data_IF_994911598083
#
_entry.id   IF_994911598083
#
_cell.length_a   1.000
_cell.length_b   1.000
_cell.length_c   1.000
_cell.angle_alpha   90.00
_cell.angle_beta   90.00
_cell.angle_gamma   90.00
#
_symmetry.space_group_name_H-M   'P 1'
#
loop_
_entity.id
_entity.type
_entity.pdbx_description
1 polymer ?
#
# COMPACT_ATOMS: atom_id res chain seq x y z
N UNK A 1 8.77 16.02 2.61
CA UNK A 1 7.53 15.99 2.12
C UNK A 1 6.73 15.13 2.76
N UNK A 2 5.48 15.19 3.08
CA UNK A 2 4.58 14.18 3.71
C UNK A 2 3.76 13.09 2.47
N UNK A 3 3.47 12.20 3.08
CA UNK A 3 2.57 11.23 1.88
C UNK A 3 1.29 10.82 3.07
N UNK A 4 0.30 10.80 2.05
CA UNK A 4 -0.98 9.73 2.31
C UNK A 4 -1.03 8.24 1.90
N UNK A 5 -1.37 7.81 2.93
CA UNK A 5 -1.04 6.40 2.66
C UNK A 5 -2.84 5.54 2.98
N UNK A 6 -3.00 4.72 1.90
CA UNK A 6 -3.81 3.92 2.55
C UNK A 6 -3.57 2.61 3.31
N UNK A 7 -3.81 2.42 4.64
CA UNK A 7 -3.32 0.80 5.09
C UNK A 7 -4.45 -0.11 5.20
N UNK A 8 -4.53 -1.51 5.11
CA UNK A 8 -5.39 -2.44 5.77
C UNK A 8 -5.00 -2.22 7.50
N UNK A 9 -5.32 -2.36 8.15
CA UNK A 9 -5.11 -2.97 9.98
C UNK A 9 -5.81 -4.10 10.00
N UNK A 10 -6.35 -4.51 9.62
CA UNK A 10 -7.38 -5.53 9.50
C UNK A 10 -8.27 -6.10 8.83
N UNK A 11 -8.73 -7.35 8.46
CA UNK A 11 -10.06 -7.38 7.57
C UNK A 11 -10.95 -6.84 7.42
N UNK A 12 -11.15 -6.30 6.48
CA UNK A 12 -12.02 -5.03 6.31
C UNK A 12 -11.66 -3.78 6.87
N UNK A 13 -10.79 -3.29 7.24
CA UNK A 13 -10.32 -2.46 8.22
C UNK A 13 -9.09 -1.42 7.19
N UNK A 14 -9.65 -0.36 6.60
CA UNK A 14 -9.29 0.52 5.44
C UNK A 14 -8.60 1.68 6.73
N UNK A 15 -7.77 2.26 6.48
CA UNK A 15 -7.07 3.51 7.43
C UNK A 15 -6.61 4.37 6.04
N UNK A 16 -6.79 5.85 6.78
CA UNK A 16 -5.29 6.67 5.79
C UNK A 16 -4.46 7.02 6.98
N UNK A 17 -3.27 6.95 6.31
CA UNK A 17 -2.18 7.44 7.36
C UNK A 17 -1.31 8.80 6.37
N UNK A 18 -1.20 9.59 7.28
CA UNK A 18 -0.52 11.00 6.73
C UNK A 18 1.19 10.72 7.74
N UNK A 19 2.32 10.43 6.80
CA UNK A 19 3.53 10.31 7.44
C UNK A 19 4.54 11.29 6.62
N UNK A 20 5.30 11.51 7.11
CA UNK A 20 6.50 11.96 6.45
C UNK A 20 7.26 10.99 5.65
N UNK A 21 7.81 11.15 4.60
CA UNK A 21 8.58 10.74 3.63
C UNK A 21 10.37 10.80 3.96
N UNK A 22 10.77 9.67 4.81
CA UNK A 22 12.18 9.54 4.71
C UNK A 22 13.06 9.57 3.68
N UNK A 23 14.26 10.02 4.26
CA UNK A 23 15.39 10.10 3.44
C UNK A 23 15.79 8.96 2.58
N UNK A 24 16.24 8.98 1.10
CA UNK A 24 16.32 7.82 0.07
C UNK A 24 17.74 7.47 0.40
N UNK A 25 17.99 6.28 -0.23
CA UNK A 25 19.19 5.84 -0.69
C UNK A 25 19.61 6.82 -1.68
N UNK A 26 21.05 6.71 -2.33
CA UNK A 26 21.82 6.44 -3.71
C UNK A 26 21.02 6.18 -4.68
N UNK A 27 20.51 5.18 -4.42
CA UNK A 27 20.28 3.69 -5.50
C UNK A 27 18.25 3.98 -5.46
N UNK A 28 18.02 4.87 -4.67
CA UNK A 28 16.34 4.82 -4.77
C UNK A 28 16.01 6.35 -5.11
N UNK A 29 14.41 6.33 -5.89
CA UNK A 29 13.86 7.30 -6.26
C UNK A 29 12.53 7.75 -5.94
N UNK A 30 12.29 8.98 -5.45
CA UNK A 30 10.85 9.20 -5.05
C UNK A 30 9.64 9.19 -6.23
N UNK A 31 8.99 8.28 -6.18
CA UNK A 31 7.62 8.58 -7.31
C UNK A 31 6.49 8.66 -6.32
N UNK A 32 5.52 10.08 -7.05
CA UNK A 32 4.43 10.51 -6.74
C UNK A 32 3.50 9.72 -7.45
N UNK A 33 3.10 8.92 -6.64
CA UNK A 33 1.72 8.50 -7.01
C UNK A 33 0.61 9.10 -7.61
N UNK A 34 0.47 9.09 -9.08
CA UNK A 34 -1.41 9.83 -9.15
C UNK A 34 -2.23 8.85 -9.30
N UNK A 35 -2.19 7.94 -9.53
CA UNK A 35 -3.14 6.52 -9.90
C UNK A 35 -2.79 5.27 -8.98
N UNK A 36 -3.69 4.52 -8.55
CA UNK A 36 -3.36 3.18 -7.98
C UNK A 36 -4.42 2.02 -8.84
N UNK A 37 -4.35 0.99 -9.37
CA UNK A 37 -5.35 -0.24 -9.46
C UNK A 37 -5.53 -1.04 -8.21
N UNK A 38 -6.77 -1.85 -8.10
CA UNK A 38 -6.74 -2.62 -7.21
C UNK A 38 -6.79 -3.86 -7.80
N UNK A 39 -6.20 -5.10 -7.22
CA UNK A 39 -6.20 -5.96 -7.70
C UNK A 39 -7.60 -6.88 -7.22
N UNK A 40 -8.11 -7.24 -7.90
CA UNK A 40 -9.58 -8.26 -7.56
C UNK A 40 -8.72 -9.46 -7.12
N UNK A 41 -7.36 -10.20 -7.64
CA UNK A 41 -7.02 -10.63 -7.71
C UNK A 41 -6.16 -11.95 -6.36
N UNK A 42 -5.51 -10.61 -5.98
CA UNK A 42 -4.60 -10.53 -4.87
C UNK A 42 -5.34 -9.54 -3.77
N UNK A 43 -5.89 -8.37 -3.96
CA UNK A 43 -6.09 -6.99 -3.18
C UNK A 43 -7.27 -7.56 -1.87
N UNK A 44 -8.14 -7.88 -2.88
CA UNK A 44 -9.80 -8.47 -2.68
C UNK A 44 -9.86 -9.29 -1.57
N UNK A 45 -9.05 -10.83 -1.57
CA UNK A 45 -8.65 -11.72 -0.59
C UNK A 45 -8.23 -11.46 0.18
N UNK A 46 -6.71 -10.33 0.39
CA UNK A 46 -6.16 -9.42 0.88
C UNK A 46 -7.06 -8.51 2.48
N UNK A 47 -8.27 -7.90 1.53
CA UNK A 47 -8.99 -7.14 1.91
C UNK A 47 -9.95 -7.72 2.56
N UNK A 48 -10.24 -8.84 2.40
CA UNK A 48 -11.38 -9.78 3.23
C UNK A 48 -10.95 -10.59 4.20
N UNK A 49 -9.82 -10.90 4.44
CA UNK A 49 -8.85 -11.88 5.06
C UNK A 49 -9.15 -13.04 4.81
N UNK A 50 -9.38 -13.44 3.37
CA UNK A 50 -9.55 -14.74 2.75
C UNK A 50 -8.40 -14.79 1.81
N UNK A 51 -7.29 -14.46 1.99
CA UNK A 51 -6.02 -14.98 1.15
C UNK A 51 -5.49 -15.87 1.52
N UNK A 52 -5.63 -17.40 0.76
CA UNK A 52 -5.40 -18.54 0.86
C UNK A 52 -4.18 -18.67 1.07
N UNK A 53 -3.06 -17.80 0.03
CA UNK A 53 -2.15 -17.43 0.16
C UNK A 53 -0.99 -17.06 1.59
N UNK A 54 -1.59 -16.49 2.23
CA UNK A 54 -0.97 -15.68 3.46
C UNK A 54 -1.79 -15.90 4.37
N UNK A 55 -1.94 -17.13 5.47
CA UNK A 55 -2.86 -17.48 6.51
C UNK A 55 -2.83 -17.05 7.79
N UNK A 56 -1.55 -16.41 7.96
CA UNK A 56 -1.15 -15.54 9.05
C UNK A 56 -0.76 -14.06 8.56
N UNK A 57 -1.72 -13.00 8.21
CA UNK A 57 -1.19 -11.88 7.91
C UNK A 57 -0.91 -11.15 8.71
N UNK A 58 0.69 -10.36 8.58
CA UNK A 58 1.02 -9.45 9.37
C UNK A 58 0.26 -8.07 9.28
N UNK A 59 -0.19 -7.31 9.78
CA UNK A 59 -0.88 -5.94 9.43
C UNK A 59 -0.40 -4.54 10.41
N UNK A 60 0.29 -3.57 10.29
CA UNK A 60 -0.59 -3.16 9.44
C UNK A 60 -0.18 -3.18 7.62
N UNK A 61 -0.90 -3.89 6.47
CA UNK A 61 -0.11 -4.27 5.53
C UNK A 61 -0.82 -2.57 4.48
N UNK A 62 0.28 -2.17 3.70
CA UNK A 62 0.45 -1.70 2.73
C UNK A 62 -0.56 -1.71 1.75
N UNK A 63 -1.42 -1.15 0.58
CA UNK A 63 -1.78 -1.48 -0.57
C UNK A 63 -1.93 -0.65 -1.48
N UNK A 64 -1.76 -1.42 -2.93
CA UNK A 64 -1.65 -0.76 -3.47
C UNK A 64 -0.45 -0.67 -4.55
N UNK A 65 -0.12 -2.06 -4.97
CA UNK A 65 1.36 -2.50 -6.04
C UNK A 65 1.13 -2.12 -7.41
N UNK A 66 -0.01 -2.09 -8.18
CA UNK A 66 -0.35 -1.68 -9.18
C UNK A 66 -0.44 -0.37 -9.45
N UNK A 67 0.67 0.59 -9.51
CA UNK A 67 0.09 1.65 -9.40
C UNK A 67 0.89 3.06 -11.11
N UNK A 68 0.55 4.27 -11.19
CA UNK A 68 0.70 4.93 -12.50
C UNK A 68 1.56 6.39 -11.74
N UNK A 69 2.49 7.05 -11.88
CA UNK A 69 3.60 8.11 -11.14
C UNK A 69 4.55 9.05 -11.79
N UNK A 70 4.99 9.75 -11.01
CA UNK A 70 5.65 10.53 -11.67
C UNK A 70 7.21 10.51 -10.67
N UNK A 71 8.45 10.60 -11.21
CA UNK A 71 9.60 10.87 -10.28
C UNK A 71 9.57 12.16 -10.23
N UNK A 72 10.07 12.39 -9.02
CA UNK A 72 10.27 13.15 -7.98
C UNK A 72 11.43 13.95 -7.43
#
# INVERSE_FOLDING_TARGET
MEQNKLVLEGPRRLKWETREIKFIQDDEIIVKTIAGAISIGAELPQFKGSDVTDMNPFYPRKTGYESYGEVI
#
